data_IF_243184140898
#
_entry.id   IF_243184140898
#
_cell.length_a   1.000
_cell.length_b   1.000
_cell.length_c   1.000
_cell.angle_alpha   90.00
_cell.angle_beta   90.00
_cell.angle_gamma   90.00
#
_symmetry.space_group_name_H-M   'P 1'
#
loop_
_entity.id
_entity.type
_entity.pdbx_description
1 polymer ?
#
# COMPACT_ATOMS: atom_id res chain seq x y z
N UNK A 1 7.53 -9.27 1.99
CA UNK A 1 6.82 -9.63 0.84
C UNK A 1 5.40 -9.75 0.40
N UNK A 2 4.54 -8.97 0.22
CA UNK A 2 3.46 -9.48 0.27
C UNK A 2 3.30 -10.92 -1.13
N UNK A 3 3.53 -11.84 -1.48
CA UNK A 3 3.25 -12.34 -2.58
C UNK A 3 3.73 -13.61 -2.14
N UNK A 4 3.22 -14.83 -3.23
CA UNK A 4 3.25 -16.12 -2.99
C UNK A 4 4.46 -16.55 -2.86
N UNK A 5 5.48 -17.53 -2.39
CA UNK A 5 6.41 -17.87 -2.25
C UNK A 5 6.73 -18.28 -4.00
N UNK A 6 5.86 -18.59 -4.71
CA UNK A 6 6.21 -18.67 -5.88
C UNK A 6 6.62 -17.87 -6.89
N UNK A 7 6.09 -16.69 -6.84
CA UNK A 7 6.36 -15.17 -7.31
C UNK A 7 7.42 -14.80 -6.62
N UNK A 8 7.57 -14.89 -5.45
CA UNK A 8 8.95 -14.58 -4.95
C UNK A 8 10.49 -15.36 -5.18
N UNK A 9 10.35 -16.37 -5.62
CA UNK A 9 11.05 -18.16 -6.11
C UNK A 9 11.77 -17.35 -7.49
N UNK A 10 10.44 -17.45 -8.75
CA UNK A 10 11.32 -16.74 -9.54
C UNK A 10 11.99 -15.49 -9.78
N UNK A 11 11.96 -14.69 -9.13
CA UNK A 11 12.79 -13.45 -8.84
C UNK A 11 13.96 -14.21 -8.56
N UNK A 12 14.95 -14.94 -8.27
CA UNK A 12 15.60 -15.10 -8.11
C UNK A 12 16.34 -15.56 -8.90
N UNK A 13 17.61 -15.49 -8.78
CA UNK A 13 18.93 -15.56 -9.90
C UNK A 13 19.34 -17.00 -9.78
N UNK A 14 19.89 -17.88 -10.41
CA UNK A 14 20.51 -19.23 -10.11
C UNK A 14 21.77 -19.70 -9.12
N UNK A 15 22.34 -18.68 -8.60
CA UNK A 15 23.54 -18.32 -7.70
C UNK A 15 23.02 -17.57 -6.63
N UNK A 16 21.53 -17.47 -6.46
CA UNK A 16 21.08 -16.80 -5.32
C UNK A 16 20.19 -18.26 -4.73
N UNK A 17 20.01 -18.85 -5.02
CA UNK A 17 19.50 -20.65 -4.09
C UNK A 17 20.53 -20.85 -3.82
N UNK A 18 21.31 -20.11 -2.51
CA UNK A 18 22.75 -20.68 -2.00
C UNK A 18 22.35 -21.91 -0.89
N UNK A 19 21.19 -21.78 -0.40
CA UNK A 19 20.57 -22.42 0.68
C UNK A 19 19.71 -23.59 0.18
N UNK A 20 19.34 -24.20 -1.10
CA UNK A 20 19.11 -24.99 -1.69
C UNK A 20 19.95 -25.73 -2.31
N UNK A 21 21.21 -25.00 -2.62
CA UNK A 21 22.58 -25.95 -3.17
C UNK A 21 22.89 -26.85 -2.02
N UNK A 22 23.29 -25.98 -0.40
CA UNK A 22 24.14 -26.35 0.46
C UNK A 22 22.69 -27.69 0.88
N UNK A 23 21.63 -27.89 1.13
CA UNK A 23 20.97 -28.86 1.54
C UNK A 23 20.53 -30.04 0.25
N UNK A 24 20.83 -29.81 -0.66
CA UNK A 24 20.26 -30.66 -2.24
C UNK A 24 21.19 -31.12 -3.14
N UNK A 25 21.64 -32.13 -3.42
CA UNK A 25 22.54 -32.83 -4.38
C UNK A 25 22.62 -31.52 -6.01
N UNK A 26 23.63 -30.92 -6.13
CA UNK A 26 23.59 -30.25 -7.66
C UNK A 26 22.98 -30.77 -8.55
N UNK A 27 23.01 -32.01 -9.28
CA UNK A 27 22.01 -32.94 -9.70
C UNK A 27 20.27 -32.56 -10.33
N UNK A 28 19.94 -32.34 -8.70
CA UNK A 28 18.41 -32.02 -8.18
C UNK A 28 18.19 -30.81 -7.84
N UNK A 29 19.04 -29.89 -7.72
CA UNK A 29 18.61 -28.37 -7.25
C UNK A 29 17.84 -28.00 -8.21
N UNK A 30 18.20 -28.07 -9.90
CA UNK A 30 17.20 -27.43 -10.81
C UNK A 30 15.84 -27.66 -10.68
N UNK A 31 15.19 -29.33 -10.03
CA UNK A 31 14.11 -29.54 -9.51
C UNK A 31 13.35 -28.72 -8.21
N UNK A 32 14.05 -28.24 -7.61
CA UNK A 32 13.44 -27.06 -6.35
C UNK A 32 13.86 -25.37 -6.58
N UNK A 33 14.08 -24.91 -7.28
CA UNK A 33 14.06 -24.03 -7.72
C UNK A 33 13.08 -23.21 -7.99
N UNK A 34 11.96 -23.65 -7.84
CA UNK A 34 10.85 -23.47 -7.92
C UNK A 34 9.53 -24.65 -6.87
N UNK A 35 8.38 -23.68 -6.55
CA UNK A 35 7.63 -23.65 -5.45
C UNK A 35 7.11 -24.85 -6.29
N UNK A 36 6.63 -26.19 -5.42
CA UNK A 36 6.61 -27.63 -5.59
C UNK A 36 4.92 -27.66 -5.42
N UNK A 37 4.59 -28.65 -5.87
CA UNK A 37 2.75 -28.76 -5.62
C UNK A 37 2.96 -29.96 -4.64
N UNK A 38 1.40 -30.08 -3.90
CA UNK A 38 1.21 -31.04 -3.00
C UNK A 38 0.23 -31.26 -3.21
N UNK A 39 -0.91 -32.20 -2.97
CA UNK A 39 -2.48 -32.70 -3.13
C UNK A 39 -2.92 -32.50 -1.61
N UNK A 40 -3.20 -31.31 -0.94
CA UNK A 40 -3.69 -30.78 -0.59
C UNK A 40 -5.27 -31.73 0.46
N UNK A 41 -5.91 -31.39 -0.83
CA UNK A 41 -7.33 -32.45 -0.46
C UNK A 41 -7.07 -33.52 -0.48
N UNK A 42 -6.37 -34.52 -1.12
CA UNK A 42 -6.16 -35.97 -0.95
C UNK A 42 -6.02 -36.51 0.32
N UNK A 43 -4.80 -35.70 0.68
CA UNK A 43 -4.60 -36.08 2.50
C UNK A 43 -5.88 -35.69 3.79
N UNK A 44 -6.58 -36.48 3.30
CA UNK A 44 -7.81 -36.22 4.26
C UNK A 44 -7.02 -37.02 6.04
N UNK A 45 -5.78 -37.73 5.71
CA UNK A 45 -6.32 -38.85 7.16
C UNK A 45 -4.50 -38.96 6.83
N UNK A 46 -3.57 -39.07 8.44
CA UNK A 46 -2.07 -39.58 8.12
C UNK A 46 -2.47 -41.00 7.45
N UNK A 47 -3.30 -41.61 7.11
CA UNK A 47 -2.63 -43.06 6.85
C UNK A 47 -2.43 -43.01 5.43
N UNK A 48 -2.95 -41.60 4.55
CA UNK A 48 -2.47 -41.62 3.43
C UNK A 48 -0.89 -40.92 2.73
N UNK A 49 -0.54 -40.42 3.68
CA UNK A 49 1.33 -40.22 3.83
C UNK A 49 1.37 -41.39 3.27
N UNK A 50 1.16 -42.80 3.68
CA UNK A 50 1.76 -44.29 3.15
C UNK A 50 1.75 -44.24 1.96
N UNK A 51 0.63 -43.90 1.50
CA UNK A 51 1.20 -44.36 -0.38
C UNK A 51 1.85 -44.12 -0.47
N UNK A 52 1.87 -45.26 -1.66
CA UNK A 52 3.31 -45.81 -2.30
C UNK A 52 3.77 -45.37 -3.87
N UNK A 53 2.64 -44.05 -4.12
CA UNK A 53 2.75 -43.50 -5.50
C UNK A 53 2.19 -41.78 -5.36
N UNK A 54 2.67 -41.53 -6.15
CA UNK A 54 1.94 -39.87 -6.52
C UNK A 54 0.22 -40.01 -6.51
N UNK A 55 0.01 -39.25 -6.48
CA UNK A 55 -2.19 -39.19 -6.47
C UNK A 55 -2.32 -39.04 -7.71
N UNK A 56 -3.45 -39.56 -9.04
CA UNK A 56 -3.72 -39.11 -9.79
C UNK A 56 -3.88 -37.76 -9.74
N UNK A 57 -4.09 -37.09 -10.88
CA UNK A 57 -3.86 -35.73 -11.37
C UNK A 57 -5.17 -34.92 -10.75
N UNK A 58 -6.23 -35.33 -10.63
CA UNK A 58 -7.57 -35.28 -10.52
C UNK A 58 -7.48 -34.93 -8.83
N UNK A 59 -6.44 -35.60 -7.87
CA UNK A 59 -6.52 -35.28 -7.07
C UNK A 59 -5.66 -34.25 -6.25
N UNK A 60 -5.25 -33.26 -6.57
CA UNK A 60 -4.19 -32.38 -7.06
C UNK A 60 -5.52 -31.16 -6.77
N UNK A 61 -6.59 -31.36 -6.96
CA UNK A 61 -7.95 -30.40 -7.37
C UNK A 61 -7.60 -29.49 -6.15
N UNK A 62 -7.46 -28.51 -5.81
CA UNK A 62 -7.33 -27.04 -4.84
C UNK A 62 -8.40 -26.23 -4.85
N UNK A 63 -9.58 -26.89 -3.24
CA UNK A 63 -10.86 -26.64 -2.57
C UNK A 63 -10.74 -24.93 -2.66
N UNK A 64 -9.61 -23.90 -2.22
CA UNK A 64 -9.20 -23.16 -1.57
C UNK A 64 -9.26 -21.80 -2.81
N UNK A 65 -8.87 -22.81 -3.93
CA UNK A 65 -8.57 -21.88 -4.84
C UNK A 65 -9.64 -21.73 -5.96
N UNK A 66 -10.03 -23.46 -6.15
CA UNK A 66 -11.32 -23.80 -6.95
C UNK A 66 -10.68 -24.12 -8.29
N UNK A 67 -9.36 -24.76 -8.22
CA UNK A 67 -8.48 -24.53 -9.61
C UNK A 67 -7.89 -26.27 -9.51
N UNK A 68 -7.72 -26.77 -10.67
CA UNK A 68 -6.88 -27.93 -10.92
C UNK A 68 -5.67 -27.80 -11.06
N UNK A 69 -4.30 -28.61 -10.76
CA UNK A 69 -2.88 -28.88 -11.16
C UNK A 69 -3.07 -28.24 -12.55
N UNK A 70 -2.45 -27.67 -12.97
CA UNK A 70 -1.49 -27.49 -14.82
C UNK A 70 -0.76 -28.85 -14.80
N UNK A 71 -0.63 -29.05 -15.85
CA UNK A 71 -0.12 -30.19 -16.75
C UNK A 71 1.42 -30.35 -16.40
N UNK A 72 2.10 -28.81 -16.47
CA UNK A 72 3.54 -29.09 -15.91
C UNK A 72 4.20 -29.06 -14.49
N UNK A 73 3.51 -28.43 -13.84
CA UNK A 73 3.47 -28.68 -12.31
C UNK A 73 2.97 -30.21 -12.29
N UNK A 74 2.31 -30.85 -12.84
CA UNK A 74 1.95 -32.27 -12.70
C UNK A 74 2.92 -33.44 -12.89
N UNK A 75 3.76 -33.01 -13.83
CA UNK A 75 4.67 -33.41 -14.49
C UNK A 75 6.03 -33.05 -14.04
N UNK A 76 6.26 -32.46 -13.28
CA UNK A 76 7.36 -31.63 -12.28
C UNK A 76 7.12 -32.64 -11.09
N UNK A 77 5.70 -33.07 -10.33
CA UNK A 77 5.51 -33.32 -9.40
C UNK A 77 6.36 -35.07 -10.09
N UNK A 78 6.17 -35.44 -10.62
CA UNK A 78 6.51 -37.09 -11.13
C UNK A 78 8.23 -36.74 -11.33
N UNK A 79 8.56 -36.22 -11.85
CA UNK A 79 9.95 -36.21 -12.25
C UNK A 79 10.52 -36.11 -10.18
N UNK A 80 10.38 -35.11 -9.56
CA UNK A 80 10.86 -35.22 -8.32
C UNK A 80 10.31 -36.44 -7.63
N UNK A 81 9.47 -36.74 -7.81
CA UNK A 81 9.19 -38.13 -7.02
C UNK A 81 10.40 -39.09 -7.36
N UNK A 82 10.61 -39.10 -8.99
CA UNK A 82 11.33 -40.32 -9.75
C UNK A 82 12.56 -39.88 -8.96
N UNK A 83 13.16 -38.81 -9.39
CA UNK A 83 14.98 -38.09 -9.43
C UNK A 83 15.21 -38.37 -7.43
N UNK A 84 14.35 -37.83 -6.76
CA UNK A 84 14.65 -38.33 -5.12
C UNK A 84 14.31 -39.68 -4.39
N UNK A 85 14.03 -40.85 -5.48
CA UNK A 85 13.60 -41.70 -4.94
C UNK A 85 12.72 -42.02 -3.63
N UNK A 86 11.38 -40.98 -3.74
CA UNK A 86 10.55 -40.77 -2.97
C UNK A 86 9.45 -41.92 -2.63
N UNK A 87 9.57 -42.61 -1.42
CA UNK A 87 8.90 -44.54 -1.43
C UNK A 87 7.74 -43.92 -1.11
N UNK A 88 7.13 -42.64 -0.35
CA UNK A 88 5.86 -42.74 0.21
C UNK A 88 5.53 -41.26 0.27
N UNK A 89 4.17 -41.02 0.40
CA UNK A 89 3.28 -39.32 -0.09
C UNK A 89 4.14 -38.20 1.48
N UNK A 90 4.34 -39.07 2.34
CA UNK A 90 5.35 -38.72 3.52
C UNK A 90 6.56 -38.08 3.22
N UNK A 91 6.85 -38.89 2.63
CA UNK A 91 8.49 -38.26 2.48
C UNK A 91 8.28 -37.38 1.13
N UNK A 92 7.64 -37.39 0.27
CA UNK A 92 7.31 -36.43 -0.56
C UNK A 92 6.62 -34.84 0.08
N UNK A 93 6.27 -35.04 0.99
CA UNK A 93 5.16 -34.36 2.34
C UNK A 93 7.22 -33.62 2.84
N UNK A 94 8.06 -34.27 3.18
CA UNK A 94 8.92 -33.99 3.74
C UNK A 94 9.83 -33.14 2.92
N UNK A 95 9.96 -33.39 1.56
CA UNK A 95 10.76 -32.73 0.94
C UNK A 95 10.22 -31.73 0.37
N UNK A 96 9.07 -31.45 0.44
CA UNK A 96 8.20 -30.61 -0.09
C UNK A 96 8.30 -29.54 0.95
N UNK A 97 7.65 -29.85 2.16
CA UNK A 97 8.10 -28.49 3.37
C UNK A 97 9.50 -28.02 3.21
N UNK A 98 10.98 -29.06 3.43
CA UNK A 98 11.61 -28.99 3.34
C UNK A 98 12.30 -27.63 2.14
N UNK A 99 11.63 -28.44 1.13
CA UNK A 99 11.98 -27.05 -0.22
C UNK A 99 11.35 -25.72 -0.02
N UNK A 100 9.96 -25.09 0.59
CA UNK A 100 9.32 -24.36 0.50
C UNK A 100 10.41 -23.87 2.06
N UNK A 101 10.73 -24.33 3.16
CA UNK A 101 11.73 -23.25 3.77
C UNK A 101 12.99 -23.00 3.34
N UNK A 102 13.63 -24.18 2.59
CA UNK A 102 14.75 -23.71 2.00
C UNK A 102 14.55 -22.04 1.10
N UNK A 103 13.62 -22.23 -0.11
CA UNK A 103 12.89 -21.72 -0.78
C UNK A 103 13.19 -19.90 -0.31
N UNK A 104 12.25 -20.01 1.19
CA UNK A 104 12.34 -18.71 1.82
C UNK A 104 13.32 -18.09 2.68
N UNK A 105 14.18 -19.10 2.76
CA UNK A 105 15.52 -18.71 3.39
C UNK A 105 16.21 -17.74 2.36
N UNK A 106 16.41 -18.44 1.11
CA UNK A 106 17.12 -17.77 0.00
C UNK A 106 16.84 -16.87 -0.73
N UNK A 107 15.12 -16.89 -0.49
CA UNK A 107 14.62 -15.21 -0.76
C UNK A 107 14.64 -14.45 0.23
N UNK A 108 14.62 -14.46 1.27
CA UNK A 108 14.71 -13.65 2.83
C UNK A 108 16.01 -13.33 2.79
N UNK A 109 17.42 -14.02 2.50
CA UNK A 109 18.94 -13.57 2.53
C UNK A 109 19.31 -12.75 1.19
N UNK A 110 18.50 -13.04 0.13
CA UNK A 110 18.42 -12.01 -1.17
C UNK A 110 18.09 -10.49 -0.94
N UNK A 111 16.68 -10.66 -0.27
CA UNK A 111 15.99 -9.75 0.36
C UNK A 111 17.20 -8.77 1.47
N UNK A 112 17.98 -9.51 2.69
CA UNK A 112 18.81 -8.71 3.06
C UNK A 112 19.89 -8.24 2.36
N UNK A 113 20.00 -8.76 0.93
CA UNK A 113 21.34 -8.53 0.70
C UNK A 113 20.84 -7.42 -0.31
N UNK A 114 19.74 -7.22 -0.58
CA UNK A 114 19.24 -6.08 -1.44
C UNK A 114 19.31 -5.16 -0.47
N UNK A 115 18.33 -5.17 0.70
CA UNK A 115 18.12 -3.75 1.47
C UNK A 115 19.82 -3.81 1.85
N UNK A 116 20.40 -4.14 2.47
CA UNK A 116 22.30 -3.76 2.62
C UNK A 116 22.53 -3.04 1.61
N UNK A 117 22.36 -3.28 0.45
CA UNK A 117 23.20 -2.40 -0.69
C UNK A 117 22.50 -1.27 -0.96
N UNK A 118 21.05 -0.87 -0.89
CA UNK A 118 20.08 -0.38 -1.19
C UNK A 118 20.30 0.54 -0.12
N UNK A 119 20.37 0.53 1.27
CA UNK A 119 19.85 1.30 2.33
C UNK A 119 21.23 1.04 3.46
N UNK A 120 21.93 0.48 3.42
CA UNK A 120 22.89 0.09 4.31
C UNK A 120 22.24 -0.04 5.54
N UNK A 121 21.11 -0.93 5.98
CA UNK A 121 20.25 -1.52 7.20
C UNK A 121 19.66 -2.65 6.63
N UNK A 122 20.03 -3.86 7.90
CA UNK A 122 19.59 -5.01 7.71
C UNK A 122 18.12 -5.22 8.13
N UNK A 123 16.97 -5.56 6.75
CA UNK A 123 16.11 -5.52 7.28
C UNK A 123 15.59 -6.49 8.49
N UNK A 124 15.90 -7.70 9.43
CA UNK A 124 16.18 -8.76 9.86
C UNK A 124 15.90 -7.81 11.55
N UNK A 125 16.11 -6.32 11.69
CA UNK A 125 16.12 -5.35 12.67
C UNK A 125 14.58 -4.55 12.84
N UNK A 126 13.96 -5.05 11.93
CA UNK A 126 12.37 -4.38 11.44
C UNK A 126 11.65 -5.39 11.06
N UNK A 127 10.43 -5.04 11.99
CA UNK A 127 8.87 -6.30 12.43
C UNK A 127 9.07 -5.67 10.28
N UNK A 128 8.78 -4.73 9.95
CA UNK A 128 7.79 -4.69 9.48
C UNK A 128 8.63 -3.56 7.70
N UNK A 129 8.65 -3.74 6.65
CA UNK A 129 8.88 -2.70 5.77
C UNK A 129 9.28 -0.53 5.89
N UNK A 130 7.94 -0.89 6.47
CA UNK A 130 7.21 0.65 6.90
C UNK A 130 8.35 1.04 7.63
N UNK A 131 9.12 -0.08 8.88
CA UNK A 131 10.03 0.40 10.09
C UNK A 131 11.26 0.64 9.14
N UNK A 132 11.82 -0.34 8.39
CA UNK A 132 12.97 -0.04 7.11
C UNK A 132 12.91 1.06 6.73
N UNK A 133 11.77 1.25 5.95
CA UNK A 133 11.63 2.55 4.85
C UNK A 133 11.82 3.55 6.00
N UNK A 134 10.97 4.45 7.11
CA UNK A 134 11.12 5.22 7.82
C UNK A 134 12.77 5.56 8.58
N UNK A 135 13.87 4.39 8.79
CA UNK A 135 14.48 5.06 9.01
C UNK A 135 16.04 4.70 8.09
N UNK A 136 15.46 4.53 7.23
CA UNK A 136 16.20 4.21 5.57
C UNK A 136 16.16 5.63 5.30
N UNK A 137 15.02 6.42 5.40
CA UNK A 137 14.78 8.18 4.82
C UNK A 137 15.05 9.16 5.88
N UNK A 138 14.94 8.87 7.28
CA UNK A 138 15.80 9.33 7.91
C UNK A 138 17.68 9.37 8.13
N UNK A 139 17.90 8.31 7.88
CA UNK A 139 19.41 7.91 7.66
C UNK A 139 19.94 8.28 6.32
N UNK A 140 19.37 8.67 5.41
CA UNK A 140 19.38 9.46 4.80
C UNK A 140 19.58 10.95 4.10
N UNK A 141 18.58 10.93 4.81
CA UNK A 141 17.94 12.72 4.94
C UNK A 141 18.92 13.33 6.18
N UNK A 142 19.21 12.39 6.91
CA UNK A 142 19.55 13.35 8.38
C UNK A 142 18.43 14.47 8.77
N UNK A 143 17.20 14.55 8.52
CA UNK A 143 16.37 15.36 8.64
C UNK A 143 15.58 15.18 9.95
N UNK A 144 15.61 17.23 10.90
CA UNK A 144 15.41 16.70 12.47
C UNK A 144 13.58 17.24 12.29
N UNK A 145 12.59 16.28 12.29
CA UNK A 145 11.14 16.58 12.05
C UNK A 145 10.37 16.69 13.46
N UNK A 146 10.18 18.23 13.63
CA UNK A 146 9.66 18.93 14.84
C UNK A 146 8.51 17.96 15.51
N UNK A 147 8.07 17.85 16.60
CA UNK A 147 6.96 16.95 17.26
C UNK A 147 6.03 18.39 17.47
N UNK A 148 4.93 17.97 17.41
CA UNK A 148 3.36 19.05 17.46
C UNK A 148 2.96 18.62 19.01
N UNK A 149 3.82 19.53 20.08
CA UNK A 149 3.49 19.25 21.72
C UNK A 149 2.12 19.89 21.81
N UNK A 150 2.01 20.97 21.01
CA UNK A 150 0.55 21.56 21.52
C UNK A 150 -0.56 20.15 21.00
N UNK A 151 -1.34 20.16 21.89
CA UNK A 151 -2.62 19.12 21.92
C UNK A 151 -3.42 19.15 20.40
N UNK A 152 -4.11 21.07 20.91
CA UNK A 152 -4.80 21.68 19.87
C UNK A 152 -4.36 21.30 18.70
N UNK A 153 -3.19 21.44 18.50
CA UNK A 153 -2.46 21.53 16.85
C UNK A 153 -2.52 20.27 16.13
N UNK A 154 -2.57 19.23 17.25
CA UNK A 154 -2.70 17.79 16.80
C UNK A 154 -4.04 17.57 16.23
N UNK A 155 -4.97 18.23 16.87
CA UNK A 155 -6.42 17.75 16.85
C UNK A 155 -6.74 18.34 15.54
N UNK A 156 -6.30 19.66 15.59
CA UNK A 156 -6.75 20.75 14.41
C UNK A 156 -6.30 19.66 13.33
N UNK A 157 -4.93 19.54 12.48
CA UNK A 157 -4.23 18.81 11.51
C UNK A 157 -4.80 17.68 11.58
N UNK A 158 -5.52 16.63 12.60
CA UNK A 158 -6.29 15.42 12.49
C UNK A 158 -7.84 15.35 11.98
N UNK A 159 -8.51 16.62 11.93
CA UNK A 159 -9.44 17.77 11.81
C UNK A 159 -9.04 17.99 9.74
N UNK A 160 -8.50 17.91 9.65
CA UNK A 160 -7.70 18.77 8.02
C UNK A 160 -7.27 17.11 7.42
N UNK A 161 -7.20 15.88 7.87
CA UNK A 161 -7.28 14.47 7.39
C UNK A 161 -7.88 14.59 6.33
N UNK A 162 -7.96 14.09 5.01
CA UNK A 162 -8.64 13.38 3.95
C UNK A 162 -8.16 12.01 3.29
N UNK A 163 -9.07 11.56 2.83
CA UNK A 163 -8.35 10.13 2.07
C UNK A 163 -8.28 10.26 0.63
N UNK A 164 -8.32 9.20 -0.30
CA UNK A 164 -8.25 9.78 -1.87
C UNK A 164 -9.89 9.78 -2.08
N UNK A 165 -10.30 11.00 -3.06
CA UNK A 165 -11.57 10.96 -3.39
C UNK A 165 -12.00 9.77 -4.44
N UNK A 166 -12.67 9.38 -4.33
CA UNK A 166 -13.33 8.60 -4.78
C UNK A 166 -14.98 8.82 -5.64
N UNK A 167 -15.29 9.26 -6.83
CA UNK A 167 -15.97 9.51 -7.44
C UNK A 167 -16.48 9.30 -8.86
N UNK A 168 -17.88 8.67 -8.26
CA UNK A 168 -18.25 7.81 -9.87
C UNK A 168 -19.59 8.70 -10.11
N UNK A 169 -19.37 9.04 -11.14
CA UNK A 169 -19.81 10.50 -11.67
C UNK A 169 -21.31 10.03 -12.71
N UNK A 170 -20.69 8.68 -13.22
CA UNK A 170 -21.39 8.19 -14.26
C UNK A 170 -21.47 6.59 -13.77
N UNK A 171 -22.54 6.10 -14.30
CA UNK A 171 -22.61 4.57 -13.45
C UNK A 171 -22.20 3.50 -14.27
N UNK A 172 -22.21 4.13 -15.41
CA UNK A 172 -21.89 3.11 -16.76
C UNK A 172 -21.48 3.62 -18.16
N UNK A 173 -20.40 3.52 -18.65
CA UNK A 173 -19.51 4.37 -19.83
C UNK A 173 -19.45 2.64 -20.96
N UNK A 174 -19.98 2.47 -21.84
CA UNK A 174 -19.23 2.03 -23.01
C UNK A 174 -19.04 2.36 -24.20
N UNK A 175 -17.88 1.98 -25.10
CA UNK A 175 -16.82 2.47 -26.19
C UNK A 175 -17.50 1.96 -27.09
N UNK A 176 -18.05 2.58 -27.67
CA UNK A 176 -18.51 2.48 -28.97
C UNK A 176 -17.58 3.35 -30.46
N UNK A 177 -16.80 2.06 -31.27
CA UNK A 177 -15.62 2.56 -32.00
C UNK A 177 -15.15 1.48 -32.75
N UNK A 178 -14.91 1.61 -34.02
CA UNK A 178 -14.76 0.77 -34.98
C UNK A 178 -13.62 -0.35 -34.85
N UNK A 179 -12.74 -0.56 -33.96
CA UNK A 179 -11.83 -1.19 -33.09
C UNK A 179 -12.07 -2.21 -32.24
N UNK A 180 -13.46 -2.27 -32.05
CA UNK A 180 -14.14 -3.14 -30.91
C UNK A 180 -14.97 -4.36 -31.78
N UNK A 181 -15.24 -5.15 -31.02
CA UNK A 181 -15.70 -6.45 -32.14
C UNK A 181 -17.37 -6.11 -31.94
N UNK A 182 -17.90 -5.28 -31.00
CA UNK A 182 -19.25 -4.97 -30.78
C UNK A 182 -19.57 -3.99 -31.25
N UNK A 183 -18.84 -3.30 -32.31
CA UNK A 183 -19.17 -1.55 -33.04
C UNK A 183 -20.21 -2.20 -33.44
N UNK A 184 -21.40 -0.75 -33.36
CA UNK A 184 -22.73 -0.80 -34.19
C UNK A 184 -22.42 0.81 -35.20
N UNK A 185 -22.36 0.69 -36.01
CA UNK A 185 -22.12 1.62 -37.30
C UNK A 185 -23.27 2.53 -37.33
N UNK A 186 -24.20 2.38 -36.79
CA UNK A 186 -25.69 3.00 -36.67
C UNK A 186 -25.95 3.99 -35.32
N UNK A 187 -24.83 3.87 -34.61
CA UNK A 187 -24.50 4.69 -32.99
C UNK A 187 -22.88 5.37 -33.44
N UNK A 188 -23.39 6.69 -32.36
CA UNK A 188 -21.81 7.64 -32.31
C UNK A 188 -21.32 7.06 -31.97
N UNK A 189 -19.56 7.43 -32.63
CA UNK A 189 -18.54 7.16 -32.15
C UNK A 189 -17.94 7.66 -31.02
N UNK A 190 -17.62 6.66 -29.81
CA UNK A 190 -16.93 7.67 -28.52
C UNK A 190 -15.78 6.41 -28.33
N UNK A 191 -15.21 6.96 -27.68
CA UNK A 191 -13.87 6.33 -27.00
C UNK A 191 -13.53 6.54 -25.48
N UNK A 192 -13.16 5.83 -24.55
CA UNK A 192 -12.80 5.18 -23.30
C UNK A 192 -11.46 6.23 -23.41
N UNK A 193 -10.96 6.93 -22.38
CA UNK A 193 -9.32 7.10 -22.14
C UNK A 193 -8.90 6.77 -20.70
N UNK A 194 -8.38 5.70 -20.64
CA UNK A 194 -7.67 6.27 -18.81
C UNK A 194 -6.18 6.57 -19.35
N UNK A 195 -6.60 7.22 -18.01
CA UNK A 195 -5.28 7.63 -17.40
C UNK A 195 -5.09 7.57 -15.78
N UNK A 196 -3.57 7.43 -15.64
CA UNK A 196 -3.25 6.94 -14.42
C UNK A 196 -1.96 7.83 -14.34
N UNK A 197 -1.95 7.89 -12.85
CA UNK A 197 -0.89 9.17 -12.18
C UNK A 197 0.16 8.81 -12.01
N UNK A 198 1.38 8.59 -13.01
CA UNK A 198 3.00 7.77 -12.37
C UNK A 198 3.25 8.02 -10.91
N UNK A 199 3.26 7.26 -10.03
CA UNK A 199 4.17 7.62 -8.67
C UNK A 199 3.44 9.02 -7.74
N UNK A 200 1.89 8.67 -8.23
CA UNK A 200 0.87 10.39 -7.31
C UNK A 200 1.54 10.95 -6.03
N UNK A 201 2.14 9.52 -5.19
CA UNK A 201 2.51 10.12 -3.65
C UNK A 201 3.45 10.46 -3.48
N UNK A 202 4.37 9.70 -4.54
CA UNK A 202 5.87 9.74 -4.66
C UNK A 202 6.27 11.64 -5.01
N UNK A 203 5.70 11.76 -5.86
CA UNK A 203 5.56 13.39 -6.42
C UNK A 203 5.26 14.76 -5.46
N UNK A 204 3.97 13.65 -4.72
CA UNK A 204 3.13 15.24 -3.62
C UNK A 204 4.33 14.65 -1.95
N UNK A 205 5.05 13.78 -1.89
CA UNK A 205 5.91 13.74 -0.37
C UNK A 205 7.34 14.35 -1.19
N UNK A 206 7.67 14.72 -2.49
CA UNK A 206 8.69 15.17 -2.54
C UNK A 206 8.33 17.34 -2.98
N UNK A 207 7.16 17.31 -2.52
CA UNK A 207 6.99 18.94 -2.23
C UNK A 207 7.65 19.25 -1.14
N UNK A 208 7.69 20.64 -0.82
CA UNK A 208 7.66 21.08 0.34
C UNK A 208 6.47 20.75 1.28
N UNK A 209 7.04 20.03 2.30
CA UNK A 209 6.15 19.55 3.91
C UNK A 209 6.66 20.38 4.65
N UNK A 210 5.47 20.09 6.40
CA UNK A 210 5.69 20.68 7.52
C UNK A 210 6.62 20.19 7.89
N UNK A 211 7.97 20.93 8.66
CA UNK A 211 9.32 20.35 9.00
C UNK A 211 9.21 20.30 10.50
N UNK A 212 9.02 22.13 10.93
CA UNK A 212 9.21 22.85 12.40
C UNK A 212 8.84 24.06 12.34
N UNK A 213 9.42 24.67 13.13
CA UNK A 213 8.62 26.03 14.18
C UNK A 213 6.96 26.10 13.99
N UNK A 214 6.30 25.09 14.25
CA UNK A 214 5.24 25.03 14.36
C UNK A 214 4.31 26.45 14.90
N UNK A 215 3.15 27.58 14.83
CA UNK A 215 2.91 27.73 15.99
C UNK A 215 1.67 28.87 15.21
N UNK A 216 0.58 28.60 16.51
CA UNK A 216 -0.69 29.97 15.91
C UNK A 216 -0.17 31.00 15.63
N UNK A 217 -0.98 31.75 14.65
CA UNK A 217 -0.92 33.09 14.23
C UNK A 217 -1.93 33.60 13.84
N UNK A 218 -2.29 35.50 14.47
CA UNK A 218 -3.48 35.97 13.80
C UNK A 218 -3.82 36.38 12.90
N UNK A 219 -3.27 36.48 12.12
CA UNK A 219 -3.80 37.15 10.60
C UNK A 219 -2.35 36.54 9.22
N UNK A 220 -3.22 36.74 8.00
CA UNK A 220 -2.25 36.17 7.48
C UNK A 220 -2.97 36.73 6.25
N UNK A 221 -2.40 37.06 4.81
CA UNK A 221 -3.09 37.39 3.38
C UNK A 221 -2.72 36.86 2.80
N UNK A 222 -3.59 35.87 2.01
CA UNK A 222 -4.04 34.31 1.22
C UNK A 222 -3.46 34.64 -0.01
N UNK A 223 -3.89 35.54 -0.56
CA UNK A 223 -3.16 35.75 -2.14
C UNK A 223 -1.80 36.30 -2.36
N UNK A 224 -0.84 36.85 -1.33
CA UNK A 224 0.51 36.67 -1.41
C UNK A 224 1.59 35.82 -0.78
N UNK A 225 0.71 34.77 -0.65
CA UNK A 225 1.25 33.40 0.43
C UNK A 225 2.16 32.51 -1.17
N UNK A 226 3.80 32.19 -1.46
CA UNK A 226 4.16 31.31 -2.25
C UNK A 226 4.27 29.86 -1.20
N UNK A 227 2.83 29.34 -2.28
CA UNK A 227 2.94 27.69 -1.47
C UNK A 227 4.49 27.00 -1.65
N UNK A 228 5.15 27.20 -2.34
CA UNK A 228 6.49 27.13 -2.32
C UNK A 228 7.51 27.46 -1.84
N UNK A 229 7.28 28.57 -1.08
CA UNK A 229 8.25 29.11 -0.11
C UNK A 229 8.57 28.20 1.33
N UNK A 230 9.71 29.01 1.91
CA UNK A 230 10.10 28.35 3.21
C UNK A 230 8.86 28.36 4.45
N UNK A 231 7.91 29.14 4.30
CA UNK A 231 6.79 29.01 4.79
C UNK A 231 5.25 28.35 4.76
N UNK A 232 4.82 27.31 5.51
CA UNK A 232 3.84 27.00 4.71
C UNK A 232 2.44 27.21 5.89
N UNK A 233 1.15 26.73 5.60
CA UNK A 233 -0.07 26.89 6.40
C UNK A 233 -1.23 25.99 5.98
N UNK A 234 -1.82 25.59 7.64
CA UNK A 234 -2.63 25.29 7.28
C UNK A 234 -3.84 26.22 7.91
N UNK A 235 -5.02 26.42 7.30
CA UNK A 235 -5.57 27.24 8.21
C UNK A 235 -7.22 26.25 8.33
N UNK A 236 -7.83 27.08 9.33
CA UNK A 236 -9.33 26.54 9.14
C UNK A 236 -10.60 27.76 8.84
N UNK A 237 -11.12 27.57 7.84
CA UNK A 237 -11.59 28.59 7.12
C UNK A 237 -13.40 28.30 6.90
N UNK A 238 -13.98 29.00 6.55
CA UNK A 238 -15.41 29.23 5.86
C UNK A 238 -15.04 29.67 4.29
N UNK A 239 -15.57 28.40 3.56
CA UNK A 239 -15.98 28.86 1.94
C UNK A 239 -17.32 28.32 1.81
N UNK A 240 -17.49 29.60 1.02
CA UNK A 240 -18.67 29.20 0.65
C UNK A 240 -18.45 29.11 -1.13
N UNK A 241 -19.62 28.25 -2.11
CA UNK A 241 -19.34 27.81 -3.09
C UNK A 241 -20.65 28.24 -3.77
N UNK A 242 -20.64 28.94 -5.25
CA UNK A 242 -21.64 29.63 -5.28
C UNK A 242 -22.20 28.84 -6.54
N UNK A 243 -23.62 29.33 -6.54
CA UNK A 243 -24.56 28.31 -6.93
C UNK A 243 -24.17 28.13 -8.73
N UNK A 244 -23.17 29.35 -9.15
CA UNK A 244 -22.79 29.48 -10.50
C UNK A 244 -21.74 28.40 -10.70
N UNK A 245 -21.07 27.78 -9.73
CA UNK A 245 -20.34 26.71 -9.92
C UNK A 245 -20.95 25.55 -10.22
N UNK A 246 -22.11 25.40 -9.86
CA UNK A 246 -22.68 23.99 -9.43
C UNK A 246 -22.75 23.31 -10.32
N UNK A 247 -23.23 23.51 -11.78
CA UNK A 247 -23.22 22.78 -13.19
C UNK A 247 -21.93 22.22 -13.70
N UNK A 248 -21.04 23.23 -13.65
CA UNK A 248 -19.64 23.32 -13.98
C UNK A 248 -18.64 21.90 -12.93
N UNK A 249 -18.97 22.02 -11.57
CA UNK A 249 -18.45 21.23 -10.59
C UNK A 249 -18.98 19.81 -10.23
N UNK A 250 -20.07 20.03 -10.91
CA UNK A 250 -21.25 18.83 -10.49
C UNK A 250 -20.54 16.99 -10.58
N UNK A 251 -19.41 17.22 -11.20
CA UNK A 251 -19.13 16.26 -11.74
C UNK A 251 -17.73 15.84 -10.75
N UNK A 252 -17.12 16.70 -10.16
CA UNK A 252 -15.76 17.02 -9.56
C UNK A 252 -16.30 17.98 -8.24
N UNK A 253 -16.84 17.86 -6.92
CA UNK A 253 -16.96 18.87 -6.38
C UNK A 253 -15.61 19.17 -5.74
N UNK A 254 -15.09 20.72 -5.13
CA UNK A 254 -14.10 20.89 -4.51
C UNK A 254 -14.30 20.80 -3.03
N UNK A 255 -13.35 20.61 -2.04
CA UNK A 255 -13.36 20.80 -0.58
C UNK A 255 -13.62 19.34 0.15
N UNK A 256 -13.51 18.33 -0.11
CA UNK A 256 -14.31 17.14 0.18
C UNK A 256 -14.57 17.08 1.69
N UNK A 257 -15.98 16.56 2.57
CA UNK A 257 -15.77 16.43 3.52
C UNK A 257 -16.23 14.79 4.32
N UNK A 258 -15.65 14.46 5.35
CA UNK A 258 -16.03 13.21 5.70
C UNK A 258 -17.46 13.31 6.77
N UNK A 259 -18.44 13.07 6.24
CA UNK A 259 -19.68 12.39 7.06
C UNK A 259 -20.80 11.69 6.66
N UNK A 260 -21.67 11.21 6.81
CA UNK A 260 -22.46 10.04 6.63
C UNK A 260 -23.42 10.41 5.72
N UNK A 261 -23.31 9.75 4.22
CA UNK A 261 -24.45 9.89 3.46
C UNK A 261 -25.27 9.70 4.17
N UNK A 262 -26.91 10.00 2.97
CA UNK A 262 -28.53 9.32 3.12
C UNK A 262 -28.28 7.91 3.42
N UNK A 263 -28.93 7.38 3.77
CA UNK A 263 -29.27 5.42 3.66
C UNK A 263 -27.92 5.05 4.35
N UNK A 264 -26.73 5.30 4.27
CA UNK A 264 -25.78 4.66 4.79
C UNK A 264 -25.46 4.89 6.31
N UNK A 265 -24.98 3.50 6.97
CA UNK A 265 -24.23 3.67 8.48
C UNK A 265 -23.24 4.35 8.96
N UNK A 266 -21.87 4.41 7.63
CA UNK A 266 -20.70 4.73 7.73
C UNK A 266 -20.47 6.38 7.44
N UNK A 267 -19.73 6.62 7.89
CA UNK A 267 -18.84 7.84 7.25
C UNK A 267 -17.98 7.34 6.02
N UNK A 268 -18.17 8.16 5.02
CA UNK A 268 -17.69 8.26 3.88
C UNK A 268 -16.73 9.36 3.39
N UNK A 269 -16.31 9.80 2.67
CA UNK A 269 -15.58 11.18 2.14
C UNK A 269 -16.33 11.76 0.98
N UNK A 270 -16.90 12.60 1.24
CA UNK A 270 -17.93 13.19 0.02
C UNK A 270 -17.60 14.53 -0.49
N UNK A 271 -17.82 14.39 -1.68
CA UNK A 271 -17.63 15.51 -2.36
C UNK A 271 -18.66 16.24 -2.58
N UNK A 272 -19.35 17.25 -2.00
CA UNK A 272 -20.50 18.09 -1.65
C UNK A 272 -20.19 19.59 -2.72
N UNK A 273 -21.66 20.06 -3.07
CA UNK A 273 -21.06 21.74 -3.64
C UNK A 273 -22.10 22.51 -2.31
N UNK A 274 -22.13 22.37 -1.42
CA UNK A 274 -22.70 22.90 0.11
C UNK A 274 -21.79 23.76 0.50
N UNK A 275 -21.56 24.82 1.19
CA UNK A 275 -20.57 25.86 1.64
C UNK A 275 -19.74 24.83 2.40
N UNK A 276 -18.54 25.09 3.02
CA UNK A 276 -17.71 24.54 3.85
C UNK A 276 -17.58 25.73 4.98
N UNK A 277 -18.38 25.31 6.34
CA UNK A 277 -17.69 25.87 7.91
C UNK A 277 -16.87 25.19 8.56
N UNK A 278 -15.82 26.02 9.08
CA UNK A 278 -14.56 25.33 9.82
C UNK A 278 -14.03 24.37 9.15
N UNK A 279 -13.80 24.65 8.18
CA UNK A 279 -12.84 23.57 7.06
C UNK A 279 -11.44 23.80 7.28
N UNK A 280 -10.73 22.53 8.09
CA UNK A 280 -9.52 22.30 7.93
C UNK A 280 -9.03 22.18 6.47
N UNK A 281 -7.47 23.03 6.26
CA UNK A 281 -7.51 22.80 4.45
C UNK A 281 -5.71 23.36 4.94
N UNK A 282 -5.06 23.05 3.41
CA UNK A 282 -3.52 23.17 3.72
C UNK A 282 -3.73 24.49 2.18
N UNK A 283 -2.68 25.87 2.80
CA UNK A 283 -2.80 26.72 1.91
C UNK A 283 -3.06 26.66 0.25
N UNK A 284 -1.51 25.56 0.02
CA UNK A 284 -2.00 24.89 -1.42
C UNK A 284 -3.35 24.91 -2.33
N UNK A 285 -3.90 23.43 -1.72
CA UNK A 285 -5.63 23.50 -1.93
C UNK A 285 -6.34 24.51 -1.75
N UNK A 286 -6.31 25.44 -0.38
CA UNK A 286 -6.95 26.89 -0.59
C UNK A 286 -6.98 27.67 -2.16
N UNK A 287 -5.55 28.05 -1.82
CA UNK A 287 -5.48 28.74 -3.38
C UNK A 287 -6.35 27.87 -4.52
N UNK A 288 -5.99 26.82 -4.59
CA UNK A 288 -6.61 26.14 -5.91
C UNK A 288 -8.35 26.49 -5.83
N UNK A 289 -9.26 25.94 -4.24
CA UNK A 289 -10.29 26.49 -4.53
C UNK A 289 -10.80 27.52 -4.81
N UNK A 290 -9.99 28.70 -4.31
CA UNK A 290 -10.50 30.09 -4.87
C UNK A 290 -10.36 30.39 -6.19
N UNK A 291 -8.85 29.92 -6.79
CA UNK A 291 -8.94 29.81 -8.68
C UNK A 291 -9.74 29.40 -8.97
N UNK A 292 -10.36 28.44 -8.68
CA UNK A 292 -11.18 27.79 -9.18
C UNK A 292 -12.93 27.80 -8.82
N UNK A 293 -13.16 29.29 -8.47
CA UNK A 293 -14.03 30.37 -7.99
C UNK A 293 -15.24 30.07 -6.75
N UNK A 294 -14.33 29.05 -5.45
CA UNK A 294 -14.82 29.43 -4.43
C UNK A 294 -14.67 30.53 -3.27
N UNK A 295 -15.39 30.85 -2.76
CA UNK A 295 -15.21 32.18 -1.92
C UNK A 295 -14.95 32.06 -0.63
N UNK A 296 -13.59 32.55 -0.12
CA UNK A 296 -13.08 32.59 1.15
C UNK A 296 -13.89 33.23 1.94
N UNK A 297 -15.06 33.16 3.21
CA UNK A 297 -16.05 34.02 3.62
C UNK A 297 -15.33 34.37 4.75
N UNK A 298 -14.34 33.54 5.94
CA UNK A 298 -13.81 33.68 7.03
C UNK A 298 -12.70 32.44 7.61
N UNK A 299 -11.59 33.43 8.04
CA UNK A 299 -10.36 32.31 8.56
C UNK A 299 -10.46 32.74 10.09
N UNK A 300 -10.85 31.44 10.32
CA UNK A 300 -10.66 31.20 11.72
C UNK A 300 -9.22 30.47 12.44
N UNK A 301 -8.48 30.16 12.29
CA UNK A 301 -7.26 29.63 13.20
C UNK A 301 -6.04 29.55 11.24
N UNK A 302 -4.93 29.78 11.87
CA UNK A 302 -3.70 29.51 11.09
C UNK A 302 -2.34 29.12 12.02
N UNK A 303 -2.28 27.93 11.41
CA UNK A 303 -0.98 26.82 12.02
C UNK A 303 -0.09 27.39 10.76
N UNK A 304 0.91 28.32 11.40
CA UNK A 304 2.16 28.52 10.14
C UNK A 304 2.99 27.56 10.84
N UNK A 305 4.19 26.91 9.64
CA UNK A 305 5.19 26.36 9.80
C UNK A 305 6.31 26.31 8.90
N UNK A 306 7.58 25.86 9.42
CA UNK A 306 8.50 26.37 7.92
C UNK A 306 8.29 25.00 7.57
N UNK A 307 8.41 24.72 6.05
CA UNK A 307 8.37 23.27 4.93
C UNK A 307 9.46 23.59 4.53
N UNK A 308 10.04 22.35 4.14
CA UNK A 308 11.42 21.66 2.95
C UNK A 308 10.94 20.66 2.32
N UNK A 309 11.43 20.62 0.88
CA UNK A 309 11.35 19.18 0.35
C UNK A 309 12.10 17.93 0.56
N UNK A 310 12.28 17.69 2.10
CA UNK A 310 12.67 16.79 3.16
C UNK A 310 12.66 15.61 2.40
N UNK A 311 11.87 14.91 2.06
CA UNK A 311 11.51 13.83 1.50
C UNK A 311 11.52 13.87 0.16
N UNK A 312 12.42 14.47 -0.83
CA UNK A 312 12.38 14.51 -2.34
C UNK A 312 13.63 13.71 -2.39
N UNK A 313 15.13 13.91 -1.69
CA UNK A 313 16.36 13.12 -1.69
C UNK A 313 15.85 11.19 -1.60
N UNK A 314 15.22 10.97 -1.04
CA UNK A 314 14.58 9.58 -0.55
C UNK A 314 14.15 9.22 -1.31
N UNK A 315 13.02 9.96 -2.07
CA UNK A 315 11.56 9.64 -2.89
C UNK A 315 12.67 9.36 -4.72
N UNK A 316 13.67 10.06 -4.35
CA UNK A 316 14.01 10.45 -6.44
C UNK A 316 15.17 8.85 -6.28
N UNK A 317 16.27 8.78 -5.04
CA UNK A 317 17.02 7.38 -4.99
C UNK A 317 16.38 6.38 -5.25
N UNK A 318 15.11 6.08 -4.41
CA UNK A 318 14.22 5.10 -4.77
C UNK A 318 13.45 5.13 -5.95
N UNK A 319 13.10 6.18 -6.74
CA UNK A 319 12.69 6.01 -7.93
C UNK A 319 14.05 6.10 -9.14
N UNK A 320 15.40 5.88 -8.80
CA UNK A 320 16.11 5.13 -9.60
C UNK A 320 16.44 3.97 -8.99
N UNK A 321 16.93 3.71 -7.72
CA UNK A 321 16.66 2.01 -7.71
C UNK A 321 15.56 1.15 -8.71
N UNK A 322 14.69 1.80 -8.78
CA UNK A 322 13.04 1.02 -9.28
C UNK A 322 13.29 1.20 -10.82
N UNK A 323 13.87 2.10 -11.43
CA UNK A 323 14.02 2.31 -13.14
C UNK A 323 15.08 1.07 -13.23
N UNK A 324 16.30 1.12 -11.93
CA UNK A 324 17.54 -0.02 -12.56
C UNK A 324 17.13 -1.08 -12.28
N UNK A 325 15.96 -1.28 -11.69
CA UNK A 325 15.97 -2.95 -10.95
C UNK A 325 15.35 -3.80 -12.24
N UNK A 326 15.63 -4.72 -12.41
CA UNK A 326 14.82 -5.84 -13.05
C UNK A 326 13.38 -6.21 -12.58
N UNK A 327 13.85 -6.99 -11.73
CA UNK A 327 12.70 -8.15 -11.04
C UNK A 327 12.22 -7.57 -9.41
N UNK A 328 12.53 -5.94 -9.04
CA UNK A 328 12.51 -5.44 -7.50
C UNK A 328 11.30 -4.65 -7.34
N UNK A 329 10.80 -4.04 -8.81
CA UNK A 329 10.13 -2.48 -9.14
C UNK A 329 9.07 -2.66 -8.19
N UNK A 330 8.46 -3.56 -7.17
CA UNK A 330 7.42 -3.13 -6.61
C UNK A 330 8.28 -2.80 -5.27
N UNK A 331 9.07 -3.66 -4.59
CA UNK A 331 10.00 -3.27 -3.47
C UNK A 331 10.22 -1.88 -3.21
N UNK A 332 10.97 -0.92 -4.08
CA UNK A 332 11.26 0.72 -4.18
C UNK A 332 10.21 1.64 -4.17
N UNK A 333 8.56 0.43 -4.84
CA UNK A 333 7.41 1.33 -4.93
C UNK A 333 6.96 1.34 -3.27
N UNK A 334 6.59 0.00 -2.95
CA UNK A 334 6.35 -0.19 -1.47
C UNK A 334 7.31 0.79 -0.76
N UNK A 335 8.52 0.87 -0.46
CA UNK A 335 9.51 1.84 0.34
C UNK A 335 8.86 3.11 -0.11
N UNK A 336 8.68 4.20 -1.10
CA UNK A 336 8.11 5.51 -1.30
C UNK A 336 6.87 5.16 -0.34
N UNK A 337 5.79 3.80 -0.90
CA UNK A 337 4.32 4.43 0.05
C UNK A 337 4.37 4.51 1.66
N UNK A 338 5.22 3.12 2.02
CA UNK A 338 5.09 3.24 3.61
C UNK A 338 5.67 4.05 3.90
N UNK A 339 6.08 5.29 3.30
CA UNK A 339 6.96 6.54 4.53
C UNK A 339 5.59 7.30 4.68
N UNK A 340 4.09 7.31 3.23
CA UNK A 340 3.31 8.25 3.60
C UNK A 340 2.50 7.65 5.05
N UNK A 341 2.12 6.29 4.61
CA UNK A 341 1.16 5.36 5.59
C UNK A 341 1.82 5.44 7.22
N UNK A 342 3.36 5.77 7.06
CA UNK A 342 4.07 5.69 8.90
C UNK A 342 3.64 6.94 9.04
N UNK A 343 3.81 8.23 8.64
CA UNK A 343 3.58 9.56 8.81
C UNK A 343 2.12 9.55 9.14
N UNK A 344 1.03 8.91 8.64
CA UNK A 344 -0.65 9.23 8.71
C UNK A 344 -0.96 7.93 9.97
N UNK A 345 -0.23 7.27 10.05
CA UNK A 345 -0.36 6.16 11.57
C UNK A 345 -1.05 6.84 12.98
N UNK A 346 -2.10 6.32 13.54
CA UNK A 346 -3.02 6.82 14.09
C UNK A 346 -2.31 5.73 15.49
N UNK A 347 -1.74 6.31 16.26
CA UNK A 347 -1.35 5.35 17.38
C UNK A 347 -2.50 5.33 18.15
N UNK A 348 -3.51 5.66 18.74
CA UNK A 348 -4.44 5.87 19.61
C UNK A 348 -4.83 4.57 19.15
N UNK A 349 -5.12 3.97 17.90
CA UNK A 349 -5.85 3.00 17.64
C UNK A 349 -5.36 1.53 17.94
N UNK A 350 -3.94 1.99 18.27
CA UNK A 350 -3.28 0.50 19.18
C UNK A 350 -3.40 0.33 20.36
N UNK A 351 -3.84 1.09 21.04
CA UNK A 351 -4.51 1.21 22.59
C UNK A 351 -6.61 0.86 22.72
N UNK A 352 -6.57 -0.19 23.12
CA UNK A 352 -8.23 -0.84 22.79
C UNK A 352 -7.81 0.25 24.76
N UNK A 353 -9.22 0.65 25.37
CA UNK A 353 -9.30 0.87 26.56
C UNK A 353 -10.71 1.08 26.43
N UNK A 354 -11.12 -0.08 27.73
CA UNK A 354 -12.32 -0.70 28.02
C UNK A 354 -12.62 -0.03 29.15
N UNK A 355 -13.58 1.02 29.32
CA UNK A 355 -14.05 1.15 30.57
C UNK A 355 -15.13 -0.38 31.22
N UNK A 356 -14.51 -0.30 32.11
CA UNK A 356 -15.40 -1.61 32.84
C UNK A 356 -15.77 -0.85 34.27
N UNK A 357 -17.22 -1.33 34.52
CA UNK A 357 -17.94 -1.02 35.78
C UNK A 357 -18.23 -1.98 36.64
N UNK A 358 -17.28 -3.52 36.61
CA UNK A 358 -17.83 -4.72 37.60
C UNK A 358 -16.06 -5.11 37.06
N UNK A 359 -15.92 -5.88 38.21
CA UNK A 359 -14.76 -6.70 38.11
C UNK A 359 -14.60 -8.04 36.85
N UNK A 360 -16.15 -9.23 36.89
CA UNK A 360 -15.51 -9.89 36.09
C UNK A 360 -15.60 -9.25 34.69
N UNK A 361 -16.24 -8.79 34.16
CA UNK A 361 -16.58 -8.07 32.93
C UNK A 361 -14.69 -7.58 32.39
N UNK A 362 -14.27 -6.74 33.46
CA UNK A 362 -12.73 -6.85 33.08
C UNK A 362 -11.91 -7.84 33.03
N UNK A 363 -12.21 -9.00 34.14
CA UNK A 363 -11.15 -10.82 34.21
C UNK A 363 -11.56 -10.68 32.34
N UNK A 364 -12.59 -11.00 32.00
CA UNK A 364 -12.85 -11.49 30.82
C UNK A 364 -12.10 -10.46 29.81
N UNK A 365 -11.93 -9.10 29.86
CA UNK A 365 -11.60 -8.72 28.58
C UNK A 365 -10.26 -8.34 29.01
N UNK A 366 -9.23 -8.81 30.50
CA UNK A 366 -7.68 -9.18 30.16
C UNK A 366 -7.53 -10.81 29.67
N UNK A 367 -8.42 -12.00 29.85
CA UNK A 367 -8.11 -13.21 29.56
C UNK A 367 -8.00 -13.36 28.29
N UNK A 368 -8.43 -12.86 26.92
CA UNK A 368 -8.14 -13.11 25.63
C UNK A 368 -7.32 -12.51 25.21
N UNK A 369 -6.32 -12.69 25.71
CA UNK A 369 -4.56 -12.08 25.07
C UNK A 369 -3.93 -13.73 24.94
#
# INVERSE_FOLDING_TARGET
MPSSLEKLAINLKSDQFRNVRSFISDDKVSLLMRKGCFPYDYVSDVEKLNDTCLPPKEKFYNRLNDEDITDDDYQNANHVWNAFNIKSLGDYSDLYVKTDVLLLSDIFENFRSVCMKAYNLDPVWYYTAPGLSWDSMLKLTNVKIELLMDYDMHLFVEKGIRGGISQCSNRYAMANNKFLPNFEPSKPQNFLLYLDANNLYGWAMSQPLPLNNFKWVDFLEVDHIDENGEKGYILEVDLEYPESLHDYHSDLPLAPESSVPPGCKEKRLLTTLYPKTNYVVHIRNLKQYLKLGLVLKKVHKILEFNQESWLQPYIKMNTQFRTEAENKKNFYKLMNNAIFGKTMENIRKRVDIRLCSNGEKAERLISVW
#
